data_IF_775785373716
#
_entry.id   IF_775785373716
#
_cell.length_a   1.000
_cell.length_b   1.000
_cell.length_c   1.000
_cell.angle_alpha   90.00
_cell.angle_beta   90.00
_cell.angle_gamma   90.00
#
_symmetry.space_group_name_H-M   'P 1'
#
loop_
_entity.id
_entity.type
_entity.pdbx_description
1 polymer ?
#
# COMPACT_ATOMS: atom_id res chain seq x y z
N UNK A 1 21.00 -2.45 -1.64
CA UNK A 1 19.77 -3.05 -2.84
C UNK A 1 18.65 -3.38 -2.85
N UNK A 2 17.97 -3.90 -2.04
CA UNK A 2 15.98 -3.76 -2.02
C UNK A 2 15.57 -2.46 -1.56
N UNK A 3 16.23 -2.03 -0.44
CA UNK A 3 15.61 -0.58 -0.04
C UNK A 3 15.65 0.48 -0.61
N UNK A 4 16.96 0.85 -1.61
CA UNK A 4 17.25 1.58 -2.75
C UNK A 4 15.81 1.21 -3.79
N UNK A 5 15.25 0.02 -4.14
CA UNK A 5 14.43 -0.11 -5.27
C UNK A 5 12.85 0.84 -4.61
N UNK A 6 12.91 0.58 -3.14
CA UNK A 6 11.86 1.03 -2.56
C UNK A 6 11.83 2.86 -2.45
N UNK A 7 13.22 3.19 -1.69
CA UNK A 7 13.53 5.06 -1.86
C UNK A 7 13.43 5.32 -3.61
N UNK A 8 14.08 4.69 -4.14
CA UNK A 8 13.81 5.07 -5.49
C UNK A 8 11.90 5.55 -6.23
N UNK A 9 11.53 4.05 -5.87
CA UNK A 9 9.56 4.69 -6.37
C UNK A 9 9.39 5.87 -5.41
N UNK A 10 9.91 6.31 -4.61
CA UNK A 10 9.37 7.01 -3.10
C UNK A 10 9.67 8.54 -4.13
N UNK A 11 10.91 8.50 -4.19
CA UNK A 11 11.72 9.66 -4.91
C UNK A 11 10.55 9.83 -6.52
N UNK A 12 10.67 8.77 -7.13
CA UNK A 12 10.23 9.39 -8.62
C UNK A 12 8.85 9.55 -8.32
N UNK A 13 8.00 9.19 -7.41
CA UNK A 13 6.85 9.61 -7.23
C UNK A 13 6.68 11.23 -6.76
N UNK A 14 7.59 11.48 -6.07
CA UNK A 14 8.24 12.86 -5.89
C UNK A 14 8.25 13.09 -6.86
N UNK A 15 8.87 13.56 -7.59
CA UNK A 15 9.09 13.65 -9.37
C UNK A 15 8.09 13.83 -9.67
N UNK A 16 7.39 13.37 -9.88
CA UNK A 16 5.88 13.30 -10.64
C UNK A 16 5.02 14.55 -10.20
N UNK A 17 4.96 14.45 -8.81
CA UNK A 17 4.41 15.75 -7.75
C UNK A 17 5.08 17.00 -7.85
N UNK A 18 6.71 17.15 -8.34
CA UNK A 18 6.70 18.09 -8.57
C UNK A 18 6.67 18.98 -10.06
N UNK A 19 6.16 17.94 -11.01
CA UNK A 19 5.91 18.33 -12.17
C UNK A 19 4.79 18.93 -12.71
N UNK A 20 3.73 17.78 -11.97
CA UNK A 20 2.32 17.67 -11.64
C UNK A 20 2.04 19.78 -11.17
N UNK A 21 2.40 19.70 -10.08
CA UNK A 21 2.16 21.14 -9.07
C UNK A 21 2.87 22.06 -10.48
N UNK A 22 4.05 21.99 -11.01
CA UNK A 22 4.82 23.06 -11.98
C UNK A 22 3.90 23.01 -13.20
N UNK A 23 3.56 22.35 -13.70
CA UNK A 23 2.27 22.61 -14.85
C UNK A 23 0.89 22.83 -15.01
N UNK A 24 0.08 22.93 -13.59
CA UNK A 24 -0.84 23.70 -12.66
C UNK A 24 -0.09 25.02 -12.59
N UNK A 25 0.98 25.58 -12.26
CA UNK A 25 1.78 26.41 -11.99
C UNK A 25 1.52 27.61 -13.66
N UNK A 26 2.01 27.19 -14.54
CA UNK A 26 2.18 27.20 -16.02
C UNK A 26 0.90 27.46 -16.56
N UNK A 27 -0.11 26.82 -16.22
CA UNK A 27 -1.15 27.01 -16.86
C UNK A 27 -2.07 28.10 -16.06
N UNK A 28 -1.95 28.32 -14.76
CA UNK A 28 -2.21 29.37 -13.89
C UNK A 28 -1.57 31.03 -14.67
N UNK A 29 -0.33 30.68 -14.75
CA UNK A 29 0.62 31.59 -15.46
C UNK A 29 -0.31 32.27 -16.85
N UNK A 30 -0.39 31.13 -17.85
CA UNK A 30 -1.11 31.23 -19.53
C UNK A 30 -1.97 32.07 -19.49
N UNK A 31 -3.51 31.69 -18.25
CA UNK A 31 -4.44 32.19 -18.25
C UNK A 31 -4.81 33.77 -17.61
N UNK A 32 -3.84 33.37 -16.64
CA UNK A 32 -3.77 35.09 -15.83
C UNK A 32 -3.20 35.91 -16.96
N UNK A 33 -2.53 35.67 -18.06
CA UNK A 33 -1.89 36.60 -18.85
C UNK A 33 -3.03 36.75 -20.25
N UNK A 34 -3.60 35.78 -20.86
CA UNK A 34 -4.64 35.56 -21.29
C UNK A 34 -5.63 36.71 -20.92
N UNK A 35 -6.42 36.03 -20.10
CA UNK A 35 -7.22 37.41 -19.53
C UNK A 35 -7.38 38.90 -19.22
N UNK A 36 -5.63 38.95 -18.48
CA UNK A 36 -5.11 40.23 -18.45
C UNK A 36 -5.01 40.97 -20.24
N UNK A 37 -4.78 40.56 -21.16
CA UNK A 37 -4.56 40.77 -22.66
C UNK A 37 -6.06 41.39 -23.04
N UNK A 38 -7.03 39.90 -22.83
CA UNK A 38 -8.38 40.84 -23.40
C UNK A 38 -9.42 41.86 -22.37
N UNK A 39 -9.11 42.32 -21.47
CA UNK A 39 -9.74 43.12 -20.73
C UNK A 39 -11.31 42.49 -19.97
N UNK A 40 -11.13 41.17 -20.24
CA UNK A 40 -12.19 40.21 -20.12
C UNK A 40 -13.67 40.38 -18.69
N UNK A 41 -14.07 41.71 -18.83
CA UNK A 41 -15.41 41.78 -17.84
C UNK A 41 -15.22 40.12 -16.33
N UNK A 42 -15.75 38.75 -17.14
CA UNK A 42 -15.61 37.56 -16.79
C UNK A 42 -14.39 37.21 -16.51
N UNK A 43 -12.84 37.65 -16.67
CA UNK A 43 -12.02 37.32 -16.18
C UNK A 43 -11.43 36.69 -14.60
N UNK A 44 -12.06 37.74 -13.78
CA UNK A 44 -11.68 37.37 -12.28
C UNK A 44 -12.24 36.02 -11.98
N UNK A 45 -13.12 35.55 -11.81
CA UNK A 45 -13.69 34.21 -12.04
C UNK A 45 -13.26 33.30 -12.30
N UNK A 46 -12.17 33.31 -13.61
CA UNK A 46 -11.21 32.39 -13.77
C UNK A 46 -9.72 32.47 -13.49
N UNK A 47 -9.19 33.72 -12.76
CA UNK A 47 -8.24 33.68 -12.46
C UNK A 47 -8.17 33.30 -11.03
N UNK A 48 -9.50 33.55 -9.97
CA UNK A 48 -9.56 32.82 -8.65
C UNK A 48 -10.15 31.42 -8.77
N UNK A 49 -10.63 30.85 -9.69
CA UNK A 49 -10.31 29.69 -9.95
C UNK A 49 -9.09 28.84 -10.23
N UNK A 50 -8.28 29.16 -11.08
CA UNK A 50 -7.02 28.94 -10.99
C UNK A 50 -6.25 29.31 -10.43
N UNK A 51 -6.31 30.25 -9.51
CA UNK A 51 -5.45 30.54 -8.62
C UNK A 51 -5.77 29.34 -7.02
N UNK A 52 -6.40 28.98 -7.17
CA UNK A 52 -6.90 27.51 -6.36
C UNK A 52 -5.99 26.64 -6.79
N UNK A 53 -5.92 26.14 -8.05
CA UNK A 53 -5.40 25.38 -8.75
C UNK A 53 -3.53 25.30 -8.44
N UNK A 54 -3.10 26.29 -8.43
CA UNK A 54 -1.92 27.25 -8.34
C UNK A 54 -1.56 26.71 -7.03
N UNK A 55 -2.49 27.12 -6.25
CA UNK A 55 -2.26 26.73 -4.80
C UNK A 55 -2.15 24.96 -4.52
N UNK A 56 -2.87 24.50 -5.01
CA UNK A 56 -2.87 22.79 -4.59
C UNK A 56 -1.48 22.62 -5.68
N UNK A 57 -0.63 23.72 -6.87
CA UNK A 57 0.51 23.27 -7.71
C UNK A 57 1.52 23.40 -6.78
N UNK A 58 1.72 24.40 -5.82
CA UNK A 58 2.50 24.98 -4.80
C UNK A 58 2.58 23.24 -3.38
N UNK A 59 1.31 23.02 -3.42
CA UNK A 59 1.20 22.20 -2.01
C UNK A 59 1.90 21.01 -2.80
N UNK A 60 1.71 20.44 -4.30
CA UNK A 60 2.13 19.31 -4.85
C UNK A 60 3.68 19.83 -4.68
N UNK A 61 3.91 20.67 -5.07
CA UNK A 61 5.99 20.63 -5.37
C UNK A 61 6.46 20.39 -4.18
N UNK A 62 5.85 21.12 -2.90
CA UNK A 62 6.10 21.64 -2.02
C UNK A 62 6.61 19.78 -0.79
N UNK A 63 5.03 19.38 -0.91
CA UNK A 63 5.81 17.89 -1.00
C UNK A 63 6.23 16.73 -1.68
N UNK A 64 6.30 16.99 -2.82
CA UNK A 64 7.07 16.16 -3.58
C UNK A 64 8.80 16.30 -3.64
N UNK A 65 9.41 17.89 -3.64
CA UNK A 65 10.41 17.94 -2.32
C UNK A 65 10.85 17.33 -1.61
N UNK A 66 9.91 17.23 -0.35
CA UNK A 66 9.93 16.54 0.53
C UNK A 66 10.03 14.98 0.40
N UNK A 67 9.60 14.82 -0.46
CA UNK A 67 9.83 12.88 -0.80
C UNK A 67 11.02 12.87 -1.57
N UNK A 68 11.31 13.54 -2.67
CA UNK A 68 12.74 13.68 -2.89
C UNK A 68 13.61 14.08 -1.97
N UNK A 69 14.21 14.54 -1.27
CA UNK A 69 15.07 15.26 -0.51
C UNK A 69 15.08 14.26 0.46
N UNK A 70 13.86 13.79 1.37
CA UNK A 70 13.87 13.39 2.62
C UNK A 70 12.44 11.61 2.18
N UNK A 71 12.88 10.81 1.73
CA UNK A 71 12.28 9.69 1.30
C UNK A 71 11.86 8.96 2.07
N UNK A 72 12.79 9.28 2.91
CA UNK A 72 12.75 8.31 4.59
C UNK A 72 11.50 8.47 5.11
N UNK A 73 10.91 9.97 5.00
CA UNK A 73 9.59 10.67 5.86
C UNK A 73 8.61 10.28 5.32
N UNK A 74 8.82 9.56 4.26
CA UNK A 74 7.60 9.20 3.60
C UNK A 74 6.42 8.45 4.37
N UNK A 75 5.06 8.67 4.11
CA UNK A 75 3.60 8.27 4.54
C UNK A 75 3.73 6.42 4.60
N UNK A 76 4.70 6.20 3.31
CA UNK A 76 4.70 4.58 3.04
C UNK A 76 5.67 4.11 4.16
N UNK A 77 6.04 4.81 4.62
CA UNK A 77 7.18 4.28 5.63
C UNK A 77 6.92 4.70 6.73
N UNK A 78 6.29 6.00 7.36
CA UNK A 78 5.33 6.12 8.80
C UNK A 78 4.14 4.80 8.70
N UNK A 79 3.59 4.26 7.95
CA UNK A 79 2.44 3.30 7.76
C UNK A 79 3.56 1.85 8.17
N UNK A 80 4.18 1.73 7.48
CA UNK A 80 5.25 0.50 7.85
C UNK A 80 6.65 0.86 8.26
N UNK A 81 6.88 0.98 9.10
CA UNK A 81 8.62 1.39 9.76
C UNK A 81 9.20 -0.14 9.19
N UNK A 82 9.09 -1.22 9.08
CA UNK A 82 9.98 -2.17 8.70
C UNK A 82 9.65 -2.23 7.36
N UNK A 83 9.16 -1.68 5.97
CA UNK A 83 9.66 -1.49 4.79
C UNK A 83 10.80 -1.80 4.16
N UNK A 84 11.76 -1.11 4.29
CA UNK A 84 13.03 -1.25 4.05
C UNK A 84 14.12 -2.45 4.07
N UNK A 85 13.56 -2.99 5.63
CA UNK A 85 13.96 -3.86 5.98
C UNK A 85 13.77 -5.45 4.95
N UNK A 86 11.98 -5.25 5.28
CA UNK A 86 11.41 -6.38 4.43
C UNK A 86 11.95 -6.45 2.42
N UNK A 87 12.25 -5.17 2.38
CA UNK A 87 12.72 -4.93 0.80
C UNK A 87 13.93 -5.73 0.81
N UNK A 88 15.39 -5.58 1.62
CA UNK A 88 16.18 -6.24 1.75
C UNK A 88 16.04 -7.93 1.40
N UNK A 89 14.99 -7.88 2.61
CA UNK A 89 14.99 -9.38 2.77
C UNK A 89 14.36 -9.91 1.60
N UNK A 90 13.30 -9.58 0.84
CA UNK A 90 12.93 -9.86 -0.28
C UNK A 90 13.67 -10.02 -1.43
N UNK A 91 14.52 -9.08 -1.58
CA UNK A 91 15.49 -8.91 -2.64
C UNK A 91 16.69 -9.80 -2.86
N UNK A 92 17.39 -9.96 -1.52
CA UNK A 92 18.33 -11.02 -1.02
C UNK A 92 17.99 -12.56 -1.65
N UNK A 93 16.74 -13.38 -1.76
CA UNK A 93 16.52 -14.63 -2.09
C UNK A 93 14.90 -14.52 -2.85
N UNK A 94 14.83 -14.97 -3.77
CA UNK A 94 13.54 -14.66 -4.61
C UNK A 94 12.69 -15.98 -4.46
N UNK A 95 11.99 -16.79 -3.96
CA UNK A 95 11.12 -17.95 -4.31
C UNK A 95 10.27 -18.36 -5.33
N UNK A 96 9.75 -17.29 -5.49
CA UNK A 96 8.33 -17.03 -6.27
C UNK A 96 8.39 -16.00 -6.92
N UNK A 97 8.00 -15.58 -8.49
CA UNK A 97 7.93 -14.32 -8.93
C UNK A 97 6.83 -14.68 -10.31
N UNK A 98 5.76 -13.92 -10.33
CA UNK A 98 5.12 -13.58 -11.13
C UNK A 98 4.87 -12.40 -11.73
N UNK A 99 3.93 -11.80 -12.71
CA UNK A 99 3.58 -10.74 -12.87
C UNK A 99 3.14 -9.63 -11.98
N UNK A 100 2.46 -10.23 -11.13
CA UNK A 100 2.26 -9.25 -10.21
C UNK A 100 2.51 -9.34 -8.11
N UNK A 101 3.45 -10.41 -8.16
CA UNK A 101 3.89 -10.53 -7.24
C UNK A 101 4.90 -11.53 -6.76
N UNK A 102 5.70 -10.94 -6.03
CA UNK A 102 7.18 -11.40 -5.02
C UNK A 102 7.03 -11.86 -4.14
N UNK A 103 7.71 -13.44 -3.96
CA UNK A 103 7.78 -13.82 -2.54
C UNK A 103 8.90 -13.95 -2.08
N UNK A 104 9.72 -14.00 -0.94
CA UNK A 104 11.11 -14.60 -0.43
C UNK A 104 10.34 -15.21 0.46
N UNK A 105 11.61 -16.13 0.98
CA UNK A 105 11.64 -17.15 2.23
C UNK A 105 10.90 -16.28 3.69
N UNK A 106 10.57 -15.11 3.34
CA UNK A 106 10.27 -14.62 4.65
C UNK A 106 8.96 -13.48 3.74
N UNK A 107 9.27 -12.54 3.28
CA UNK A 107 8.30 -11.35 2.21
C UNK A 107 7.68 -12.04 1.11
N UNK A 108 6.14 -11.19 1.66
CA UNK A 108 5.39 -10.78 0.02
C UNK A 108 5.11 -9.59 0.00
N UNK A 109 5.05 -9.41 -1.48
CA UNK A 109 5.21 -7.98 -1.75
C UNK A 109 4.33 -8.13 -2.98
N UNK A 110 3.76 -6.90 -3.41
CA UNK A 110 2.67 -6.63 -4.89
C UNK A 110 4.60 -5.98 -5.31
N UNK A 111 4.61 -6.62 -6.62
CA UNK A 111 5.55 -6.33 -8.04
C UNK A 111 5.53 -5.07 -8.80
N UNK A 112 4.34 -4.56 -9.02
CA UNK A 112 3.90 -3.40 -9.57
C UNK A 112 4.04 -2.25 -8.36
N UNK A 113 3.85 -2.57 -7.45
CA UNK A 113 4.22 -1.55 -5.78
C UNK A 113 5.06 -1.65 -5.17
N UNK A 114 6.33 -1.63 -5.11
CA UNK A 114 7.48 -2.24 -4.01
C UNK A 114 7.20 -1.30 -2.91
N UNK A 115 6.29 -0.59 -2.73
CA UNK A 115 5.67 -0.04 -1.81
C UNK A 115 4.75 -0.60 -0.70
N UNK A 116 4.28 -1.53 -1.31
CA UNK A 116 3.06 -3.06 -0.56
C UNK A 116 3.97 -3.81 -0.36
N UNK A 117 4.57 -4.43 1.04
CA UNK A 117 5.47 -5.56 0.73
C UNK A 117 4.73 -5.89 3.09
N UNK A 118 4.92 -7.36 2.65
CA UNK A 118 4.74 -7.52 4.54
C UNK A 118 4.99 -9.19 4.78
N UNK A 119 5.30 -9.22 5.92
CA UNK A 119 5.90 -10.48 6.08
C UNK A 119 5.06 -11.66 5.89
N UNK A 120 5.47 -12.67 5.64
CA UNK A 120 4.32 -13.67 5.58
C UNK A 120 4.02 -14.68 6.71
N UNK A 121 4.37 -14.18 7.99
CA UNK A 121 4.11 -14.36 9.42
C UNK A 121 3.46 -13.58 9.73
N UNK A 122 3.36 -12.39 9.22
CA UNK A 122 2.45 -11.16 9.75
C UNK A 122 0.97 -11.60 9.10
N UNK A 123 0.45 -12.02 7.84
CA UNK A 123 -0.25 -11.94 7.24
C UNK A 123 -1.44 -12.89 7.78
N UNK A 124 -3.07 -12.01 8.23
CA UNK A 124 -3.90 -12.69 8.85
C UNK A 124 -4.94 -13.13 8.47
N UNK A 125 -5.65 -12.16 7.18
CA UNK A 125 -6.58 -12.18 6.52
C UNK A 125 -6.00 -11.65 4.51
N UNK A 126 -6.78 -13.17 4.15
CA UNK A 126 -6.72 -12.71 2.16
C UNK A 126 -8.07 -12.98 2.09
N UNK A 127 -8.44 -11.57 1.42
CA UNK A 127 -10.03 -12.03 0.87
C UNK A 127 -10.29 -11.41 -0.79
N UNK A 128 -10.89 -11.52 -1.48
CA UNK A 128 -10.88 -11.29 -2.63
C UNK A 128 -12.03 -10.21 -2.30
N UNK A 129 -11.57 -9.18 -2.66
CA UNK A 129 -12.37 -7.57 -2.84
C UNK A 129 -12.84 -7.31 -4.40
N UNK A 130 -14.14 -7.21 -4.88
CA UNK A 130 -14.52 -6.78 -6.25
C UNK A 130 -15.06 -5.47 -5.96
N UNK A 131 -14.65 -4.35 -7.16
CA UNK A 131 -15.53 -3.55 -7.17
C UNK A 131 -16.43 -3.12 -8.59
N UNK A 132 -17.66 -2.81 -8.43
CA UNK A 132 -18.43 -3.04 -9.80
C UNK A 132 -18.85 -1.32 -9.98
N UNK A 133 -19.08 -1.11 -11.17
CA UNK A 133 -20.18 -0.05 -11.84
C UNK A 133 -21.07 -0.20 -12.40
N UNK A 134 -22.31 -0.36 -11.90
CA UNK A 134 -23.79 -0.69 -12.68
C UNK A 134 -23.52 -1.73 -12.93
N UNK A 135 -23.26 -2.78 -11.82
CA UNK A 135 -23.00 -3.99 -11.67
C UNK A 135 -22.50 -4.88 -12.38
N UNK A 136 -21.42 -4.21 -13.40
CA UNK A 136 -19.98 -4.57 -14.29
C UNK A 136 -18.61 -4.38 -12.87
N UNK A 137 -18.32 -5.50 -13.16
CA UNK A 137 -16.64 -5.71 -11.92
C UNK A 137 -15.48 -4.78 -12.84
N UNK A 138 -15.50 -3.49 -12.05
CA UNK A 138 -14.42 -2.54 -12.91
C UNK A 138 -13.19 -3.03 -12.08
N UNK A 139 -13.38 -3.70 -10.82
CA UNK A 139 -11.66 -3.66 -10.33
C UNK A 139 -12.04 -5.03 -9.27
N UNK A 140 -10.92 -5.74 -9.32
CA UNK A 140 -10.73 -7.26 -8.64
C UNK A 140 -10.05 -7.25 -8.11
N UNK A 141 -9.49 -7.22 -6.75
CA UNK A 141 -7.89 -7.21 -6.01
C UNK A 141 -7.92 -8.72 -5.04
N UNK A 142 -6.80 -9.47 -4.68
CA UNK A 142 -6.69 -9.74 -3.15
C UNK A 142 -6.30 -8.89 -2.43
N UNK A 143 -7.16 -8.47 -1.72
CA UNK A 143 -6.49 -7.86 -0.08
C UNK A 143 -6.12 -9.01 0.79
N UNK A 144 -5.08 -8.32 1.34
CA UNK A 144 -4.14 -8.97 2.15
C UNK A 144 -4.05 -7.89 3.65
N UNK A 145 -4.22 -8.36 4.37
CA UNK A 145 -4.10 -7.65 5.74
C UNK A 145 -3.12 -8.52 6.81
N UNK A 146 -2.71 -7.18 7.50
CA UNK A 146 -1.20 -7.57 8.34
C UNK A 146 -1.67 -7.01 9.78
N UNK A 147 -0.94 -7.14 10.41
CA UNK A 147 -0.99 -6.26 11.63
C UNK A 147 -1.27 -4.95 11.62
N UNK A 148 -0.57 -4.37 10.83
CA UNK A 148 -0.19 -2.77 10.57
C UNK A 148 -1.88 -2.31 9.37
N UNK A 149 -2.83 -1.86 10.16
CA UNK A 149 -4.16 -1.39 9.08
C UNK A 149 -4.32 -0.40 8.02
N UNK A 150 -2.90 -0.07 8.38
CA UNK A 150 -2.16 1.24 7.12
C UNK A 150 -1.35 1.05 6.31
N UNK A 151 -1.14 -0.62 6.37
CA UNK A 151 0.08 -1.07 5.43
C UNK A 151 -0.86 -2.11 4.30
N UNK A 152 -1.65 -1.72 4.20
CA UNK A 152 -2.47 -2.59 2.84
C UNK A 152 -1.98 -3.32 1.80
N UNK A 153 -1.50 -4.50 1.59
CA UNK A 153 -1.05 -4.84 0.32
C UNK A 153 -2.44 -5.57 -0.63
N UNK A 154 -1.93 -4.94 -1.83
CA UNK A 154 -3.66 -5.47 -2.44
C UNK A 154 -2.89 -5.73 -3.61
N UNK A 155 -2.93 -7.24 -4.50
CA UNK A 155 -2.58 -7.16 -5.52
C UNK A 155 -3.78 -7.81 -6.42
N UNK A 156 -3.68 -6.55 -8.13
CA UNK A 156 -4.87 -6.58 -8.70
C UNK A 156 -4.81 -8.22 -9.52
N UNK A 157 -5.66 -8.46 -9.87
CA UNK A 157 -6.24 -9.39 -10.50
C UNK A 157 -7.26 -9.86 -11.20
N UNK A 158 -7.97 -8.64 -11.43
CA UNK A 158 -8.90 -8.38 -12.45
C UNK A 158 -8.96 -9.15 -14.03
N UNK A 159 -7.33 -8.88 -14.58
CA UNK A 159 -7.36 -9.51 -15.65
C UNK A 159 -6.69 -10.92 -15.66
N UNK A 160 -6.96 -11.66 -14.57
CA UNK A 160 -6.39 -12.95 -14.43
C UNK A 160 -7.99 -14.12 -15.10
N UNK A 161 -7.47 -14.85 -15.69
CA UNK A 161 -8.21 -16.10 -15.60
C UNK A 161 -8.43 -16.98 -14.05
N UNK A 162 -9.92 -17.56 -14.02
CA UNK A 162 -10.21 -17.98 -13.09
C UNK A 162 -8.78 -19.11 -12.42
N UNK A 163 -8.23 -20.08 -13.23
CA UNK A 163 -7.05 -21.06 -12.59
C UNK A 163 -6.13 -20.01 -12.34
N UNK A 164 -5.59 -19.06 -12.51
CA UNK A 164 -4.54 -18.20 -12.39
C UNK A 164 -4.86 -17.50 -10.82
N UNK A 165 -5.95 -17.27 -11.19
CA UNK A 165 -6.85 -16.53 -9.82
C UNK A 165 -6.03 -17.82 -8.56
N UNK A 166 -6.98 -18.76 -8.78
CA UNK A 166 -6.68 -19.83 -7.68
C UNK A 166 -4.97 -20.91 -7.36
N UNK A 167 -4.57 -20.50 -8.72
CA UNK A 167 -2.97 -20.63 -8.60
C UNK A 167 -2.05 -19.91 -7.79
N UNK A 168 -2.70 -18.77 -7.68
CA UNK A 168 -1.91 -17.10 -6.39
C UNK A 168 -2.74 -18.23 -5.43
N UNK A 169 -3.98 -18.05 -5.40
CA UNK A 169 -4.56 -18.16 -3.85
C UNK A 169 -3.74 -19.41 -2.99
N UNK A 170 -3.67 -20.25 -3.77
CA UNK A 170 -2.80 -21.90 -3.31
C UNK A 170 -1.59 -21.44 -3.02
N UNK A 171 -0.06 -20.74 -3.85
CA UNK A 171 0.65 -20.24 -3.43
C UNK A 171 0.79 -19.26 -2.45
N UNK A 172 -0.09 -18.71 -2.16
CA UNK A 172 -0.44 -17.14 -0.91
C UNK A 172 -1.10 -18.39 0.50
N UNK A 173 -1.50 -19.48 0.23
CA UNK A 173 -1.89 -20.38 1.30
C UNK A 173 -1.00 -21.14 2.14
N UNK A 174 0.10 -21.48 0.64
CA UNK A 174 1.23 -22.17 1.72
C UNK A 174 2.49 -21.12 1.86
N UNK A 175 2.32 -20.38 1.36
CA UNK A 175 3.38 -19.20 1.84
C UNK A 175 3.04 -18.57 2.90
N UNK A 176 1.90 -18.44 3.64
CA UNK A 176 1.47 -17.49 4.48
C UNK A 176 0.48 -18.24 5.89
N UNK A 177 1.41 -18.39 6.60
CA UNK A 177 1.40 -19.97 7.53
C UNK A 177 0.39 -19.73 8.39
N UNK A 178 -0.38 -17.80 9.11
CA UNK A 178 -1.25 -17.53 9.88
C UNK A 178 -2.36 -16.61 8.74
N UNK A 179 -3.04 -17.07 7.49
CA UNK A 179 -3.74 -16.15 7.05
C UNK A 179 -5.08 -17.06 7.03
N UNK A 180 -5.97 -16.52 7.49
CA UNK A 180 -7.56 -16.91 7.06
C UNK A 180 -7.77 -16.47 5.56
N UNK A 181 -8.33 -17.21 4.97
CA UNK A 181 -8.96 -17.05 3.64
C UNK A 181 -10.32 -16.72 3.17
N UNK A 182 -10.93 -15.74 2.42
CA UNK A 182 -12.36 -15.37 2.32
C UNK A 182 -12.99 -14.14 2.97
N UNK A 183 -14.18 -13.63 2.45
CA UNK A 183 -14.16 -12.35 3.38
C UNK A 183 -15.36 -13.04 4.11
N UNK A 184 -15.55 -12.83 5.74
CA UNK A 184 -16.42 -13.27 6.10
C UNK A 184 -16.15 -12.61 7.83
N UNK A 185 -16.84 -12.22 8.80
CA UNK A 185 -16.97 -11.81 9.57
C UNK A 185 -15.89 -12.27 10.88
N UNK A 186 -16.35 -13.93 10.45
CA UNK A 186 -14.92 -14.99 11.27
C UNK A 186 -13.80 -14.42 10.77
N UNK A 187 -13.17 -14.26 9.86
CA UNK A 187 -12.35 -13.61 9.42
C UNK A 187 -11.96 -12.34 9.58
N UNK A 188 -12.77 -11.17 9.91
CA UNK A 188 -12.45 -10.01 10.20
C UNK A 188 -12.23 -9.76 11.82
N UNK A 189 -13.08 -10.69 12.53
CA UNK A 189 -12.65 -10.95 13.95
C UNK A 189 -11.31 -11.63 14.31
N UNK A 190 -10.73 -12.59 13.30
CA UNK A 190 -9.52 -13.37 13.47
C UNK A 190 -8.45 -11.96 13.55
N UNK A 191 -8.80 -11.62 12.15
CA UNK A 191 -7.59 -10.43 11.60
C UNK A 191 -7.55 -9.31 12.91
N UNK A 192 -8.68 -9.15 13.89
CA UNK A 192 -8.75 -8.31 14.77
C UNK A 192 -7.98 -8.53 16.44
N UNK A 193 -8.24 -9.97 16.13
CA UNK A 193 -7.65 -10.93 17.65
C UNK A 193 -6.38 -10.89 17.48
N UNK A 194 -5.76 -11.37 16.20
CA UNK A 194 -4.40 -11.48 16.15
C UNK A 194 -3.88 -10.04 15.84
N UNK A 195 -4.56 -8.47 15.24
CA UNK A 195 -3.84 -7.36 15.71
C UNK A 195 -3.27 -7.32 16.98
N UNK A 196 -4.30 -7.89 18.18
CA UNK A 196 -4.40 -7.56 19.84
C UNK A 196 -3.34 -8.44 20.32
N UNK A 197 -2.35 -9.20 19.65
CA UNK A 197 -1.86 -10.35 20.32
C UNK A 197 -0.36 -10.06 20.18
N UNK A 198 0.25 -10.42 21.57
CA UNK A 198 1.77 -10.13 21.56
C UNK A 198 2.50 -10.69 20.43
N UNK A 199 3.37 -10.33 19.93
CA UNK A 199 4.32 -10.86 18.71
C UNK A 199 4.42 -12.35 19.31
N UNK A 200 5.33 -12.30 20.50
CA UNK A 200 5.65 -13.53 21.61
C UNK A 200 4.48 -14.62 21.29
N UNK A 201 3.65 -14.17 21.20
CA UNK A 201 2.18 -15.69 21.38
C UNK A 201 1.66 -15.63 19.79
N UNK A 202 1.87 -15.48 18.31
CA UNK A 202 1.72 -15.11 17.33
C UNK A 202 2.35 -16.61 16.75
N UNK A 203 2.62 -17.49 16.27
CA UNK A 203 3.01 -19.00 15.53
C UNK A 203 3.73 -17.94 14.84
N UNK A 204 4.67 -19.33 14.09
CA UNK A 204 5.15 -19.02 12.61
C UNK A 204 5.92 -17.68 13.07
N UNK A 205 5.92 -16.27 13.76
CA UNK A 205 6.72 -15.12 13.88
C UNK A 205 8.04 -15.19 14.49
N UNK A 206 9.41 -15.26 14.02
CA UNK A 206 10.66 -14.53 14.87
C UNK A 206 10.62 -14.59 15.85
N UNK A 207 9.65 -14.41 17.00
CA UNK A 207 9.74 -13.96 18.12
C UNK A 207 8.61 -14.99 18.62
N UNK A 208 8.33 -15.84 18.32
CA UNK A 208 7.56 -16.51 18.87
C UNK A 208 8.11 -17.71 20.39
N UNK A 209 7.47 -17.30 21.39
CA UNK A 209 7.91 -17.61 23.14
C UNK A 209 7.38 -18.91 23.21
N UNK A 210 6.31 -19.18 22.71
CA UNK A 210 5.14 -19.76 23.29
C UNK A 210 4.73 -19.27 24.20
N UNK A 211 3.01 -19.57 24.70
CA UNK A 211 2.83 -19.07 25.92
C UNK A 211 3.12 -20.42 26.98
N UNK A 212 4.08 -19.96 27.79
CA UNK A 212 3.74 -20.43 29.25
C UNK A 212 2.22 -20.97 29.79
N UNK A 213 1.80 -21.88 29.58
CA UNK A 213 0.85 -22.40 30.36
C UNK A 213 0.26 -21.73 31.83
N UNK A 214 -0.03 -20.94 32.31
CA UNK A 214 0.27 -20.19 33.33
C UNK A 214 -0.98 -19.00 33.43
N UNK A 215 -2.06 -19.37 33.87
CA UNK A 215 -3.37 -18.38 33.40
C UNK A 215 -4.44 -18.75 32.93
N UNK A 216 -4.91 -19.62 32.93
CA UNK A 216 -6.57 -20.45 32.76
C UNK A 216 -7.06 -20.98 33.54
N UNK A 217 -6.41 -21.35 34.68
CA UNK A 217 -7.04 -21.60 36.20
C UNK A 217 -7.13 -20.52 36.67
N UNK A 218 -8.75 -19.75 36.83
CA UNK A 218 -8.92 -19.20 37.56
C UNK A 218 -10.49 -18.76 37.27
N UNK A 219 -11.20 -19.50 36.38
CA UNK A 219 -12.69 -19.07 36.23
C UNK A 219 -13.52 -20.55 36.59
N UNK A 220 -13.47 -21.15 37.50
CA UNK A 220 -14.62 -22.16 38.10
C UNK A 220 -14.46 -21.53 39.46
N UNK A 221 -15.92 -20.65 40.50
CA UNK A 221 -15.82 -21.19 40.97
C UNK A 221 -17.35 -19.71 41.26
#
# INVERSE_FOLDING_TARGET
MGRDIVLAKIKKGGITAVVGGAVLMLIFGLITIGVMSDNADDGMGMIILFGLFALLGIVFIIMGIRNIVRPEKNVYLKNNPQLLEMADQLYSHIIYEDQYVLISDKVLANKKQPTQMTWLWDVYLIYLHTTSTNFIPTGSEYVIENRFPKNRVAINVLARGKKSKQELLNVLAQACPNARFGYSDEGLAYLQYMRNQDLRNIPNTPYYQGVPVQMQDNVQQ
#
